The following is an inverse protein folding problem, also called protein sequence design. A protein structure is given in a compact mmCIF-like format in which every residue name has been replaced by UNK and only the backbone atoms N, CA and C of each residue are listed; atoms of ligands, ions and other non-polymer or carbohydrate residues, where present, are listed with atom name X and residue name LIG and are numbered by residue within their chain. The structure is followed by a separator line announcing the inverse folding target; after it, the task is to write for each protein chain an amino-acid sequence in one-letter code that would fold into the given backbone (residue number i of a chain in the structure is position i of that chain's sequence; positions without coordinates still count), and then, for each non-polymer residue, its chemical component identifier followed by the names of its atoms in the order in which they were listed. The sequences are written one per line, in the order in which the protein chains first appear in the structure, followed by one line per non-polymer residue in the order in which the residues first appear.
data_IF_430410642244
#
_entry.id   IF_430410642244
#
_cell.length_a   1.000
_cell.length_b   1.000
_cell.length_c   1.000
_cell.angle_alpha   90.00
_cell.angle_beta   90.00
_cell.angle_gamma   90.00
#
_symmetry.space_group_name_H-M   'P 1'
#
loop_
_entity.id
_entity.type
_entity.pdbx_description
1 polymer ?
#
# COMPACT_ATOMS: atom_id res chain seq x y z
N UNK A 1 -8.99 -10.40 6.67
CA UNK A 1 -9.16 -8.78 7.24
C UNK A 1 -7.96 -8.35 7.14
N UNK A 2 -7.47 -6.79 6.85
CA UNK A 2 -6.63 -6.40 6.78
C UNK A 2 -6.19 -5.29 7.76
N UNK A 3 -5.07 -4.73 8.17
CA UNK A 3 -5.08 -3.66 9.50
C UNK A 3 -4.55 -2.48 8.61
N UNK A 4 -4.73 -1.33 9.23
CA UNK A 4 -4.04 0.22 8.98
C UNK A 4 -2.59 -0.24 9.30
N UNK A 5 -1.86 -0.79 9.77
CA UNK A 5 -0.24 -0.79 10.29
C UNK A 5 0.11 -1.48 9.07
N UNK A 6 -0.45 -3.02 8.66
CA UNK A 6 -0.37 -4.06 7.14
C UNK A 6 -0.11 -2.81 5.90
N UNK A 7 -1.52 -1.78 5.93
CA UNK A 7 -0.94 -1.04 4.75
C UNK A 7 -0.34 -0.28 4.74
N UNK A 8 -0.08 0.43 6.02
CA UNK A 8 1.10 1.60 5.67
C UNK A 8 2.70 0.77 5.49
N UNK A 9 2.97 -0.47 6.04
CA UNK A 9 3.87 -1.15 6.33
C UNK A 9 3.98 -2.00 4.34
N UNK A 10 3.16 -2.30 3.95
CA UNK A 10 3.27 -2.67 2.61
C UNK A 10 2.98 -1.63 1.39
N UNK A 11 2.77 -0.35 1.82
CA UNK A 11 2.82 0.80 1.39
C UNK A 11 4.50 1.10 1.12
N UNK A 12 4.78 0.92 2.28
CA UNK A 12 6.66 1.73 2.20
C UNK A 12 7.25 0.57 2.12
N UNK A 13 6.72 -1.09 1.61
CA UNK A 13 7.62 -1.93 1.33
C UNK A 13 7.86 -1.49 -0.27
N UNK A 14 7.06 -1.64 -0.94
CA UNK A 14 6.63 -0.89 -1.93
C UNK A 14 7.05 0.12 -2.53
N UNK A 15 7.79 1.12 -1.99
CA UNK A 15 7.98 2.86 -2.54
C UNK A 15 7.38 3.54 -2.25
N UNK A 16 6.07 3.46 -2.42
CA UNK A 16 4.88 4.21 -3.15
C UNK A 16 4.00 5.57 -1.95
N UNK A 17 3.66 6.08 -2.50
CA UNK A 17 2.89 7.09 -1.80
C UNK A 17 0.93 6.78 -2.03
N UNK A 18 0.30 7.45 -1.07
CA UNK A 18 -1.27 7.01 -0.77
C UNK A 18 -1.98 7.45 -2.30
N UNK A 19 -1.40 8.48 -3.31
CA UNK A 19 -1.83 8.58 -4.59
C UNK A 19 -1.62 7.63 -5.75
N UNK A 20 -0.84 7.14 -5.20
CA UNK A 20 0.03 5.71 -6.52
C UNK A 20 -0.76 4.38 -5.69
N UNK A 21 -0.69 4.21 -4.42
CA UNK A 21 -1.94 2.99 -3.85
C UNK A 21 -3.61 3.28 -4.19
N UNK A 22 -3.90 4.28 -4.29
CA UNK A 22 -5.09 4.86 -4.79
C UNK A 22 -5.42 4.36 -6.73
N UNK A 23 -4.35 4.86 -7.02
CA UNK A 23 -4.77 4.31 -8.60
C UNK A 23 -4.38 3.06 -8.83
N UNK A 24 -3.83 2.26 -8.11
CA UNK A 24 -3.25 1.01 -8.40
C UNK A 24 -4.49 -0.03 -7.58
N UNK A 25 -5.44 0.21 -7.08
CA UNK A 25 -6.84 -0.10 -6.13
C UNK A 25 -7.74 0.24 -7.22
N UNK A 26 -7.91 1.34 -7.99
CA UNK A 26 -9.22 2.02 -8.33
C UNK A 26 -10.02 2.46 -7.24
N UNK A 27 -9.37 3.08 -6.05
CA UNK A 27 -9.85 3.80 -4.83
C UNK A 27 -9.56 5.71 -4.90
N UNK A 28 -10.50 6.11 -4.09
CA UNK A 28 -9.95 7.29 -3.62
C UNK A 28 -8.85 7.63 -3.24
N UNK A 29 -8.03 8.51 -3.33
CA UNK A 29 -6.99 9.02 -1.88
C UNK A 29 -8.04 9.53 -0.64
N UNK A 30 -8.68 10.19 -0.66
CA UNK A 30 -9.04 10.40 0.21
C UNK A 30 -9.65 8.68 0.91
N UNK A 31 -9.96 7.97 0.20
CA UNK A 31 -10.65 6.40 1.11
C UNK A 31 -9.75 5.72 1.70
N UNK A 32 -8.07 6.19 0.67
CA UNK A 32 -6.58 5.25 1.32
C UNK A 32 -6.09 6.20 2.41
N UNK A 33 -6.33 7.38 2.64
CA UNK A 33 -6.40 8.43 3.63
C UNK A 33 -7.24 7.79 5.36
N UNK A 34 -8.37 7.64 4.71
CA UNK A 34 -9.24 6.63 6.05
C UNK A 34 -8.69 5.75 6.74
N UNK A 35 -8.13 4.79 5.33
CA UNK A 35 -8.22 3.37 5.79
C UNK A 35 -6.61 3.53 6.56
N UNK A 36 -5.49 4.01 5.95
CA UNK A 36 -4.32 4.53 6.83
C UNK A 36 -4.31 5.07 8.45
N UNK A 37 -5.44 5.85 8.69
CA UNK A 37 -5.40 6.51 9.69
C UNK A 37 -6.89 5.79 10.54
N UNK A 38 -7.32 4.62 10.39
CA UNK A 38 -7.80 3.97 11.07
C UNK A 38 -6.25 2.96 12.02
N UNK A 39 -6.58 3.20 13.40
CA UNK A 39 -5.97 2.88 14.70
C UNK A 39 -5.78 1.44 14.68
N UNK A 40 -6.77 0.26 13.88
CA UNK A 40 -6.47 -1.28 13.99
C UNK A 40 -6.92 -1.28 12.80
N UNK A 41 -8.02 -2.77 12.66
CA UNK A 41 -8.80 -3.37 11.31
C UNK A 41 -9.39 -2.14 10.53
N UNK A 42 -9.04 -2.18 9.35
CA UNK A 42 -9.91 -1.17 8.09
C UNK A 42 -11.35 -1.97 8.21
N UNK A 43 -12.09 -0.59 8.33
CA UNK A 43 -13.80 -1.35 8.12
C UNK A 43 -14.09 -0.58 6.83
N UNK A 44 -14.76 -1.14 6.10
CA UNK A 44 -14.85 -0.39 4.94
C UNK A 44 -15.92 -1.55 4.00
N UNK A 45 -16.83 -1.10 2.86
CA UNK A 45 -16.76 -2.30 2.05
C UNK A 45 -16.30 -3.31 1.65
N UNK A 46 -17.03 -4.45 1.42
CA UNK A 46 -16.20 -5.73 0.84
C UNK A 46 -15.12 -5.25 -0.40
N UNK A 47 -15.71 -4.78 -1.12
CA UNK A 47 -15.40 -4.47 -2.53
C UNK A 47 -14.36 -3.20 -2.54
N UNK A 48 -14.25 -2.58 -1.80
CA UNK A 48 -12.86 -1.85 -1.44
C UNK A 48 -12.30 -2.70 -1.08
N UNK A 49 -11.97 -2.90 -0.08
CA UNK A 49 -11.35 -4.38 0.81
C UNK A 49 -10.50 -5.22 -0.51
N UNK A 50 -11.72 -5.86 -1.17
CA UNK A 50 -11.09 -7.02 -2.08
C UNK A 50 -10.12 -6.27 -3.08
N UNK A 51 -10.51 -4.76 -3.58
CA UNK A 51 -9.51 -3.97 -4.87
C UNK A 51 -8.64 -3.88 -4.52
N UNK A 52 -8.72 -3.43 -3.08
CA UNK A 52 -6.99 -3.04 -2.09
C UNK A 52 -6.15 -4.02 -1.98
N UNK A 53 -6.49 -5.26 -1.44
CA UNK A 53 -6.01 -6.40 -1.41
C UNK A 53 -5.51 -7.10 -2.58
N UNK A 54 -6.07 -6.93 -3.73
CA UNK A 54 -5.60 -8.05 -4.99
C UNK A 54 -4.93 -6.29 -5.80
N UNK A 55 -4.93 -5.19 -5.48
CA UNK A 55 -3.44 -4.05 -5.83
C UNK A 55 -2.66 -4.31 -5.19
N UNK A 56 -2.45 -4.55 -3.56
CA UNK A 56 -0.84 -5.13 -2.94
C UNK A 56 -0.50 -6.53 -3.60
N UNK A 57 -1.38 -7.31 -3.74
CA UNK A 57 -0.99 -8.85 -4.12
C UNK A 57 -0.35 -8.75 -5.58
N UNK A 58 -0.69 -7.75 -6.59
CA UNK A 58 -0.61 -7.57 -8.02
C UNK A 58 0.78 -6.80 -8.15
N UNK A 59 0.69 -6.08 -6.84
CA UNK A 59 2.12 -5.41 -6.71
C UNK A 59 3.26 -6.02 -6.36
N UNK A 60 2.97 -7.54 -5.54
CA UNK A 60 4.23 -7.83 -5.53
C UNK A 60 4.42 -8.04 -3.62
N UNK A 61 3.07 -7.60 -2.88
CA UNK A 61 2.65 -7.92 -1.35
C UNK A 61 2.28 -9.08 -0.95
N UNK A 62 2.47 -9.64 0.08
CA UNK A 62 1.66 -11.23 0.58
C UNK A 62 1.56 -10.54 1.76
N UNK A 63 -0.01 -10.98 2.43
CA UNK A 63 -0.23 -10.28 3.27
C UNK A 63 -0.32 -11.39 4.33
N UNK A 64 0.40 -11.26 5.50
CA UNK A 64 0.44 -12.53 6.45
C UNK A 64 -0.71 -12.27 7.82
N UNK A 65 -1.56 -13.23 7.70
CA UNK A 65 -2.52 -13.31 8.30
C UNK A 65 -2.37 -14.12 9.71
N UNK A 66 -3.48 -13.58 11.04
CA UNK A 66 -2.86 -14.50 11.83
C UNK A 66 -3.36 -16.05 12.26
N UNK A 67 -1.94 -16.87 12.35
CA UNK A 67 -1.89 -18.10 12.63
C UNK A 67 -1.43 -18.48 10.75
N UNK A 68 -0.96 -17.55 9.69
CA UNK A 68 -0.26 -17.85 8.71
C UNK A 68 0.52 -18.58 9.28
N UNK A 69 1.72 -19.38 8.32
CA UNK A 69 3.02 -19.91 8.86
C UNK A 69 3.98 -18.81 8.89
N UNK A 70 4.38 -18.02 9.99
CA UNK A 70 5.41 -17.26 10.55
C UNK A 70 5.71 -17.67 12.11
N UNK A 71 7.54 -17.84 11.60
CA UNK A 71 7.96 -18.55 13.22
C UNK A 71 7.37 -17.72 14.24
N UNK A 72 7.37 -16.12 14.22
CA UNK A 72 7.10 -16.18 15.28
C UNK A 72 5.21 -15.09 15.28
N UNK A 73 4.57 -15.97 14.32
CA UNK A 73 3.40 -15.82 14.65
C UNK A 73 2.70 -14.39 14.16
N UNK A 74 1.37 -14.01 14.54
CA UNK A 74 0.95 -12.78 14.13
C UNK A 74 0.69 -12.14 12.80
N UNK A 75 0.49 -10.84 12.52
CA UNK A 75 -0.14 -10.36 11.56
C UNK A 75 1.09 -9.41 10.81
N UNK A 76 1.07 -9.90 9.65
CA UNK A 76 2.80 -9.25 8.69
C UNK A 76 2.41 -8.88 7.64
N UNK A 77 3.47 -8.39 6.99
CA UNK A 77 3.24 -8.11 5.74
C UNK A 77 4.82 -8.61 5.07
N UNK A 78 5.12 -8.65 3.64
CA UNK A 78 5.96 -9.28 2.94
C UNK A 78 5.98 -9.02 1.69
N UNK A 79 7.52 -8.90 1.00
CA UNK A 79 7.69 -8.79 -0.69
C UNK A 79 7.11 -10.90 -0.79
N UNK A 80 6.42 -10.87 -2.06
CA UNK A 80 6.72 -12.09 -2.75
C UNK A 80 8.22 -12.59 -3.40
N UNK A 81 8.09 -13.36 -3.36
CA UNK A 81 9.30 -14.29 -4.21
C UNK A 81 9.55 -13.96 -5.56
N UNK A 82 10.66 -13.10 -5.97
CA UNK A 82 10.83 -12.80 -7.30
C UNK A 82 10.27 -10.95 -7.24
N UNK A 83 10.30 -10.49 -6.31
CA UNK A 83 9.97 -8.98 -6.42
C UNK A 83 10.95 -8.37 -7.15
N UNK A 84 10.76 -7.47 -7.98
CA UNK A 84 12.20 -6.63 -8.47
C UNK A 84 12.01 -5.54 -8.29
N UNK A 85 12.93 -5.00 -7.46
CA UNK A 85 12.49 -3.56 -7.15
C UNK A 85 12.75 -2.18 -8.14
N UNK A 86 13.25 -3.01 -8.89
CA UNK A 86 13.90 -1.82 -10.20
C UNK A 86 12.41 -2.13 -11.14
N UNK A 87 11.70 -3.66 -11.13
CA UNK A 87 10.44 -2.92 -11.70
C UNK A 87 9.25 -2.51 -10.78
N UNK A 88 9.24 -2.15 -9.64
CA UNK A 88 8.60 -1.72 -8.94
C UNK A 88 8.01 -0.20 -9.34
N UNK A 89 6.56 0.16 -9.63
CA UNK A 89 6.20 0.89 -10.12
C UNK A 89 6.83 2.43 -9.89
N UNK A 90 7.51 3.07 -10.46
CA UNK A 90 8.15 4.41 -10.36
C UNK A 90 7.43 5.17 -9.58
N UNK A 91 7.82 5.69 -8.27
CA UNK A 91 7.51 6.92 -7.68
C UNK A 91 7.44 8.15 -8.47
N UNK A 92 6.04 8.60 -8.73
CA UNK A 92 6.28 9.27 -9.73
C UNK A 92 7.13 10.83 -9.25
N UNK A 93 8.30 10.89 -9.60
CA UNK A 93 9.03 12.18 -9.03
C UNK A 93 8.44 13.47 -8.96
N UNK A 94 8.12 14.12 -7.46
CA UNK A 94 7.31 15.33 -7.76
C UNK A 94 7.81 16.21 -8.23
N UNK A 95 7.42 16.77 -9.73
CA UNK A 95 8.51 17.39 -10.13
C UNK A 95 8.17 18.86 -9.45
N UNK A 96 9.08 19.17 -8.52
CA UNK A 96 9.26 20.36 -7.87
C UNK A 96 9.77 21.27 -8.72
N UNK A 97 8.16 22.19 -9.04
CA UNK A 97 8.31 23.60 -9.90
C UNK A 97 9.07 24.12 -9.03
N UNK A 98 10.55 24.38 -9.46
CA UNK A 98 11.16 25.60 -9.02
C UNK A 98 11.22 26.41 -9.83
N UNK A 99 9.74 27.30 -9.31
CA UNK A 99 9.60 28.59 -9.81
C UNK A 99 10.74 29.55 -9.57
N UNK A 100 11.45 29.73 -10.37
CA UNK A 100 12.42 30.78 -10.58
C UNK A 100 12.38 32.00 -11.27
N UNK A 101 12.67 32.87 -10.34
CA UNK A 101 12.98 34.10 -11.41
C UNK A 101 11.97 34.19 -12.55
N UNK A 102 11.20 35.54 -12.76
CA UNK A 102 11.88 36.82 -12.43
C UNK A 102 10.73 37.88 -13.85
N UNK A 103 10.82 39.08 -13.12
CA UNK A 103 12.30 40.19 -13.41
C UNK A 103 11.64 41.35 -11.97
#
# INVERSE_FOLDING_TARGET
MITAPQLRAARSLLGIDQRRLAELSGLSVPTIQRMEASGSIIRGNVDSLMKLIAALEISGIELIGEGAASPGGGRGVRLKSGFDSAKAPEPDGGQVESGGSQP
#
